data_IF_772466213921
#
_entry.id   IF_772466213921
#
_cell.length_a   1.000
_cell.length_b   1.000
_cell.length_c   1.000
_cell.angle_alpha   90.00
_cell.angle_beta   90.00
_cell.angle_gamma   90.00
#
_symmetry.space_group_name_H-M   'P 1'
#
loop_
_entity.id
_entity.type
_entity.pdbx_description
1 polymer ?
#
# COMPACT_ATOMS: atom_id res chain seq x y z
N UNK A 1 47.27 -57.80 -26.04
CA UNK A 1 45.66 -56.86 -25.32
C UNK A 1 45.87 -55.19 -25.05
N UNK A 2 45.04 -54.57 -26.35
CA UNK A 2 44.83 -52.96 -26.60
C UNK A 2 44.08 -52.54 -26.18
N UNK A 3 44.62 -51.47 -25.54
CA UNK A 3 43.86 -50.84 -24.17
C UNK A 3 43.03 -49.75 -24.92
N UNK A 4 41.66 -49.44 -24.98
CA UNK A 4 40.81 -47.96 -25.49
C UNK A 4 40.88 -47.36 -24.85
N UNK A 5 41.02 -45.99 -25.18
CA UNK A 5 41.04 -44.91 -24.32
C UNK A 5 39.54 -44.51 -24.27
N UNK A 6 38.53 -44.37 -23.86
CA UNK A 6 37.40 -43.33 -23.91
C UNK A 6 37.41 -42.07 -23.40
N UNK A 7 37.45 -41.30 -24.63
CA UNK A 7 37.58 -39.76 -24.59
C UNK A 7 36.14 -39.44 -23.82
N UNK A 8 36.20 -38.49 -23.19
CA UNK A 8 35.31 -37.77 -22.25
C UNK A 8 34.98 -36.91 -23.05
N UNK A 9 33.63 -36.51 -23.46
CA UNK A 9 33.35 -35.30 -24.00
C UNK A 9 33.39 -34.24 -23.05
N UNK A 10 33.85 -32.73 -23.50
CA UNK A 10 33.91 -31.37 -23.25
C UNK A 10 32.64 -30.52 -22.67
N UNK A 11 32.10 -31.03 -21.63
CA UNK A 11 31.11 -30.35 -21.13
C UNK A 11 31.21 -28.46 -21.75
N UNK A 12 30.59 -28.34 -22.60
CA UNK A 12 29.91 -26.92 -23.31
C UNK A 12 29.69 -26.15 -22.16
N UNK A 13 29.89 -24.89 -21.40
CA UNK A 13 30.10 -23.85 -20.66
C UNK A 13 28.89 -23.41 -21.66
N UNK A 14 27.82 -23.34 -20.95
CA UNK A 14 26.27 -23.01 -21.87
C UNK A 14 26.98 -21.44 -20.83
N UNK A 15 27.38 -20.37 -21.70
CA UNK A 15 27.44 -18.89 -21.19
C UNK A 15 25.79 -18.21 -21.20
N UNK A 16 25.24 -18.86 -20.57
CA UNK A 16 23.76 -17.93 -20.83
C UNK A 16 24.41 -16.54 -20.30
N UNK A 17 23.37 -15.34 -21.23
CA UNK A 17 23.45 -14.34 -21.54
C UNK A 17 23.26 -13.70 -19.82
N UNK A 18 23.38 -13.04 -19.32
CA UNK A 18 22.93 -12.30 -17.98
C UNK A 18 21.31 -11.63 -18.26
N UNK A 19 20.55 -12.53 -17.07
CA UNK A 19 19.42 -12.01 -17.48
C UNK A 19 19.33 -10.58 -17.54
N UNK A 20 18.27 -10.32 -18.62
CA UNK A 20 18.18 -8.26 -18.33
C UNK A 20 17.63 -8.25 -16.91
N UNK A 21 18.07 -7.70 -16.04
CA UNK A 21 17.84 -7.06 -14.52
C UNK A 21 16.13 -6.57 -14.95
N UNK A 22 15.40 -7.31 -14.31
CA UNK A 22 14.14 -6.92 -14.48
C UNK A 22 13.43 -5.64 -13.63
N UNK A 23 13.48 -4.41 -14.70
CA UNK A 23 12.87 -3.06 -14.49
C UNK A 23 11.77 -3.18 -13.44
N UNK A 24 12.05 -2.53 -12.55
CA UNK A 24 11.00 -2.71 -11.27
C UNK A 24 11.18 -0.85 -11.03
N UNK A 25 9.59 -0.98 -11.67
CA UNK A 25 8.51 0.69 -11.41
C UNK A 25 8.45 0.78 -9.27
N UNK A 26 7.88 2.21 -9.78
CA UNK A 26 7.18 2.78 -8.28
C UNK A 26 6.31 3.53 -8.99
N UNK A 27 5.13 3.68 -8.02
CA UNK A 27 4.31 4.36 -8.30
C UNK A 27 3.96 5.28 -7.33
N UNK A 28 4.06 6.74 -7.27
CA UNK A 28 3.79 7.48 -6.16
C UNK A 28 2.29 8.68 -6.29
N UNK A 29 1.56 8.56 -5.04
CA UNK A 29 0.78 9.85 -5.04
C UNK A 29 1.42 11.11 -4.68
N UNK A 30 1.24 12.39 -5.75
CA UNK A 30 1.59 13.45 -5.58
C UNK A 30 0.59 14.13 -5.41
N UNK A 31 0.09 15.05 -4.15
CA UNK A 31 -0.74 15.96 -4.21
C UNK A 31 -0.24 17.07 -4.43
N UNK A 32 0.65 18.19 -5.21
CA UNK A 32 0.34 19.54 -5.52
C UNK A 32 -0.31 19.31 -6.82
N UNK A 33 -0.18 18.55 -7.58
CA UNK A 33 -1.00 18.33 -9.17
C UNK A 33 -2.05 17.59 -8.82
N UNK A 34 -2.52 16.46 -7.65
CA UNK A 34 -3.29 15.75 -7.95
C UNK A 34 -2.85 14.38 -8.87
N UNK A 35 -1.99 13.90 -8.72
CA UNK A 35 -1.67 13.17 -9.86
C UNK A 35 -0.83 12.09 -9.14
N UNK A 36 -1.43 10.60 -9.70
CA UNK A 36 -0.21 9.34 -10.00
C UNK A 36 0.26 9.04 -11.08
N UNK A 37 1.18 9.21 -9.99
CA UNK A 37 2.76 9.24 -11.15
C UNK A 37 3.61 8.18 -10.62
N UNK A 38 4.47 7.31 -12.07
CA UNK A 38 5.15 6.11 -11.95
C UNK A 38 6.19 6.33 -12.49
N UNK A 39 7.16 5.69 -11.42
CA UNK A 39 9.17 6.36 -11.94
C UNK A 39 10.15 5.31 -12.10
N UNK A 40 10.79 5.19 -12.51
CA UNK A 40 11.59 3.95 -12.80
C UNK A 40 12.92 4.28 -12.10
N UNK A 41 13.19 3.83 -11.59
CA UNK A 41 13.93 3.91 -10.13
C UNK A 41 15.62 3.83 -10.67
N UNK A 42 16.10 3.42 -11.98
CA UNK A 42 17.17 3.22 -12.59
C UNK A 42 17.19 4.60 -13.36
N UNK A 43 16.00 5.32 -13.51
CA UNK A 43 16.57 6.49 -14.69
C UNK A 43 15.38 6.93 -14.28
N UNK A 44 15.77 8.01 -13.13
CA UNK A 44 14.83 8.87 -13.28
C UNK A 44 14.50 10.25 -13.52
N UNK A 45 13.22 10.07 -14.12
CA UNK A 45 12.50 11.56 -14.95
C UNK A 45 11.32 12.24 -14.40
N UNK A 46 10.63 13.02 -14.82
CA UNK A 46 9.82 13.79 -14.50
C UNK A 46 8.34 12.74 -14.16
N UNK A 47 8.76 11.73 -14.43
CA UNK A 47 7.65 10.61 -14.07
C UNK A 47 6.62 10.09 -15.33
N UNK A 48 6.21 9.14 -15.50
CA UNK A 48 4.72 8.95 -16.08
C UNK A 48 3.41 9.19 -15.64
N UNK A 49 2.48 10.30 -16.13
CA UNK A 49 1.16 10.22 -15.11
C UNK A 49 0.75 8.94 -15.63
N UNK A 50 0.02 8.19 -14.44
CA UNK A 50 -0.66 7.18 -14.82
C UNK A 50 -2.04 7.71 -14.75
N UNK A 51 -2.77 8.85 -13.38
CA UNK A 51 -3.98 9.53 -13.35
C UNK A 51 -3.82 10.41 -12.73
N UNK A 52 -5.19 11.81 -13.04
CA UNK A 52 -5.28 12.63 -12.47
C UNK A 52 -6.79 12.57 -11.76
N UNK A 53 -6.53 13.05 -10.52
CA UNK A 53 -8.21 13.34 -9.59
C UNK A 53 -8.79 14.08 -10.42
N UNK A 54 -9.89 14.33 -10.48
CA UNK A 54 -10.87 14.94 -11.08
C UNK A 54 -10.78 16.23 -10.52
N UNK A 55 -10.75 16.96 -9.52
CA UNK A 55 -10.64 17.72 -8.51
C UNK A 55 -8.85 17.87 -8.28
N UNK A 56 -9.02 19.15 -7.68
CA UNK A 56 -7.66 19.56 -6.77
C UNK A 56 -8.27 19.76 -5.29
N UNK A 57 -9.85 20.03 -5.35
CA UNK A 57 -10.52 20.65 -4.24
C UNK A 57 -11.53 19.51 -3.39
N UNK A 58 -12.26 20.45 -2.53
CA UNK A 58 -12.75 19.11 -1.91
C UNK A 58 -12.47 17.73 -1.53
N UNK A 59 -13.38 16.96 -1.45
CA UNK A 59 -13.29 15.53 -1.29
C UNK A 59 -11.47 14.95 -2.08
N UNK A 60 -11.33 15.41 -2.94
CA UNK A 60 -10.23 14.52 -3.61
C UNK A 60 -8.97 15.15 -3.66
N UNK A 61 -8.87 16.35 -2.65
CA UNK A 61 -7.63 16.56 -2.47
C UNK A 61 -6.87 15.88 -1.38
N UNK A 62 -5.60 15.84 -1.68
CA UNK A 62 -4.69 15.37 -0.42
C UNK A 62 -4.85 13.97 -0.93
N UNK A 63 -4.14 13.29 -2.23
CA UNK A 63 -4.14 12.14 -2.24
C UNK A 63 -3.08 11.17 -1.25
N UNK A 64 -4.09 10.08 -0.51
CA UNK A 64 -3.41 9.58 0.35
C UNK A 64 -2.29 8.54 -0.02
N UNK A 65 -2.94 7.73 -0.60
CA UNK A 65 -3.13 6.08 -1.16
C UNK A 65 -3.31 5.67 -2.46
N UNK A 66 -2.18 5.16 -2.74
CA UNK A 66 -2.37 4.06 -4.38
C UNK A 66 -1.90 2.88 -4.57
N UNK A 67 -2.66 2.14 -4.52
CA UNK A 67 -2.60 0.34 -5.25
C UNK A 67 -2.75 -0.21 -6.46
N UNK A 68 -2.00 -0.72 -6.91
CA UNK A 68 -2.55 -1.21 -8.34
C UNK A 68 -2.91 -3.15 -7.58
N UNK A 69 -3.97 -3.53 -8.29
CA UNK A 69 -5.20 -5.01 -8.25
C UNK A 69 -5.13 -5.19 -9.76
N UNK A 70 -4.96 -6.72 -9.89
CA UNK A 70 -5.40 -7.19 -10.83
C UNK A 70 -7.04 -8.07 -10.39
N UNK A 71 -7.68 -7.63 -11.45
CA UNK A 71 -8.91 -8.22 -10.85
C UNK A 71 -9.51 -8.95 -12.28
N UNK A 72 -10.42 -9.88 -11.89
CA UNK A 72 -11.43 -10.79 -13.00
C UNK A 72 -12.39 -10.22 -13.72
N UNK A 73 -12.52 -8.96 -13.44
CA UNK A 73 -13.70 -8.21 -14.36
C UNK A 73 -13.23 -6.98 -14.74
N UNK A 74 -12.46 -6.24 -14.34
CA UNK A 74 -11.88 -5.08 -14.58
C UNK A 74 -10.48 -4.78 -15.39
N UNK A 75 -9.80 -6.40 -15.02
CA UNK A 75 -8.18 -6.28 -15.30
C UNK A 75 -7.87 -5.47 -14.55
N UNK A 76 -6.84 -4.83 -14.89
CA UNK A 76 -5.99 -3.70 -13.87
C UNK A 76 -6.68 -2.78 -13.48
N UNK A 77 -6.60 -2.62 -12.14
CA UNK A 77 -7.09 -0.93 -11.36
C UNK A 77 -6.49 -0.90 -10.61
N UNK A 78 -6.85 0.50 -10.23
CA UNK A 78 -6.39 1.33 -9.20
C UNK A 78 -6.79 1.65 -8.35
N UNK A 79 -6.79 1.45 -7.09
CA UNK A 79 -7.22 1.93 -5.59
C UNK A 79 -6.85 2.91 -5.24
N UNK A 80 -7.48 4.18 -4.76
CA UNK A 80 -7.11 5.22 -4.68
C UNK A 80 -7.52 6.02 -3.17
N UNK A 81 -6.96 6.26 -2.62
CA UNK A 81 -7.72 7.22 -1.70
C UNK A 81 -7.30 8.87 -1.74
N UNK A 82 -7.84 9.30 -1.02
CA UNK A 82 -7.79 11.07 -0.80
C UNK A 82 -8.59 11.52 0.23
N UNK A 83 -7.24 12.65 1.51
CA UNK A 83 -7.96 13.15 2.17
C UNK A 83 -8.70 13.97 2.74
N UNK A 84 -9.36 14.33 1.90
CA UNK A 84 -9.89 16.20 2.03
C UNK A 84 -9.25 17.46 2.58
N UNK A 85 -10.07 18.13 2.02
CA UNK A 85 -9.87 19.72 2.65
C UNK A 85 -10.47 19.59 3.60
N UNK A 86 -9.65 19.73 4.99
CA UNK A 86 -10.54 20.58 6.09
C UNK A 86 -11.10 19.77 6.64
N UNK A 87 -12.05 19.01 6.64
CA UNK A 87 -13.00 18.60 7.53
C UNK A 87 -13.48 16.99 7.19
N UNK A 88 -12.15 16.63 7.00
CA UNK A 88 -12.25 14.84 7.10
C UNK A 88 -12.88 14.21 6.44
N UNK A 89 -13.37 14.88 5.35
CA UNK A 89 -14.21 14.56 4.56
C UNK A 89 -13.32 14.23 2.99
N UNK A 90 -13.35 12.64 2.76
CA UNK A 90 -12.34 12.51 1.69
C UNK A 90 -12.92 11.41 0.92
N UNK A 91 -12.23 11.00 -0.13
CA UNK A 91 -12.56 10.20 -1.41
C UNK A 91 -11.78 8.71 -1.53
N UNK A 92 -12.50 7.70 -1.58
CA UNK A 92 -12.02 6.50 -1.82
C UNK A 92 -12.47 6.28 -3.10
N UNK A 93 -11.32 5.68 -3.88
CA UNK A 93 -12.05 5.18 -5.62
C UNK A 93 -11.06 3.95 -6.16
N UNK A 94 -12.33 3.13 -6.84
CA UNK A 94 -11.75 2.17 -7.85
C UNK A 94 -11.42 2.87 -9.45
N UNK A 95 -10.45 2.17 -10.11
CA UNK A 95 -10.17 2.85 -11.50
C UNK A 95 -9.73 1.75 -12.15
N UNK A 96 -10.41 1.93 -13.43
CA UNK A 96 -9.64 0.77 -14.30
C UNK A 96 -9.30 1.08 -14.92
N UNK A 97 -7.96 0.60 -15.64
CA UNK A 97 -6.86 1.49 -16.48
C UNK A 97 -7.16 1.65 -17.23
N UNK A 98 -7.17 0.67 -18.13
CA UNK A 98 -8.27 0.44 -19.41
C UNK A 98 -9.31 1.64 -19.39
N UNK A 99 -9.74 2.09 -19.11
CA UNK A 99 -10.88 3.07 -19.48
C UNK A 99 -10.47 4.31 -18.85
N UNK A 100 -9.34 4.78 -18.65
CA UNK A 100 -8.48 6.10 -18.55
C UNK A 100 -8.11 6.38 -20.03
N UNK A 101 -8.84 8.17 -19.64
CA UNK A 101 -8.58 8.86 -21.14
C UNK A 101 -7.32 8.81 -21.60
N UNK A 102 -7.12 9.79 -22.83
CA UNK A 102 -5.35 10.45 -23.40
C UNK A 102 -5.36 11.21 -22.04
N UNK A 103 -5.86 12.26 -21.87
CA UNK A 103 -5.49 13.21 -20.80
C UNK A 103 -5.43 12.58 -19.36
N UNK A 104 -5.33 11.32 -18.98
CA UNK A 104 -5.22 10.94 -18.01
C UNK A 104 -5.99 10.95 -17.16
N UNK A 105 -8.02 11.71 -17.51
CA UNK A 105 -8.65 11.07 -15.91
C UNK A 105 -9.39 10.19 -16.82
N UNK A 106 -10.82 10.19 -15.75
CA UNK A 106 -11.56 9.41 -15.90
C UNK A 106 -11.56 7.77 -15.32
N UNK A 107 -12.27 6.61 -16.09
CA UNK A 107 -11.75 5.41 -15.64
C UNK A 107 -12.56 4.60 -14.33
N UNK A 108 -13.36 6.00 -13.41
CA UNK A 108 -13.56 6.02 -11.79
C UNK A 108 -14.82 4.78 -12.40
N UNK A 109 -14.67 3.37 -12.07
CA UNK A 109 -15.57 2.41 -12.04
C UNK A 109 -16.32 2.47 -10.76
N UNK A 110 -16.05 2.53 -9.27
CA UNK A 110 -16.52 2.50 -7.99
C UNK A 110 -15.50 3.90 -7.43
N UNK A 111 -16.50 4.77 -6.89
CA UNK A 111 -16.43 5.86 -5.53
C UNK A 111 -16.99 5.83 -4.32
N UNK A 112 -16.52 6.18 -3.22
CA UNK A 112 -17.24 6.81 -2.01
C UNK A 112 -16.79 7.73 -1.42
N UNK A 113 -17.89 8.43 -1.00
CA UNK A 113 -17.03 9.41 0.57
C UNK A 113 -16.93 8.47 1.60
N UNK A 114 -16.12 9.16 2.11
CA UNK A 114 -15.22 8.26 3.52
C UNK A 114 -14.68 9.89 4.53
N UNK A 115 -15.21 9.44 5.78
CA UNK A 115 -15.20 10.39 6.58
C UNK A 115 -13.90 9.71 7.49
N UNK A 116 -13.46 10.84 8.06
CA UNK A 116 -12.48 10.60 9.14
C UNK A 116 -10.98 10.59 8.58
N UNK A 117 -11.08 11.01 7.74
CA UNK A 117 -9.17 11.28 6.79
C UNK A 117 -9.15 9.75 6.08
N UNK A 118 -9.47 9.54 5.27
CA UNK A 118 -9.03 7.93 4.63
C UNK A 118 -7.72 8.03 4.52
N UNK A 119 -6.78 6.96 4.68
CA UNK A 119 -5.53 7.27 4.62
C UNK A 119 -4.84 5.93 3.34
N UNK A 120 -5.17 5.08 3.10
CA UNK A 120 -5.29 3.55 3.37
C UNK A 120 -6.49 3.00 2.32
N UNK A 121 -6.07 2.19 1.13
CA UNK A 121 -7.54 1.24 0.62
C UNK A 121 -7.08 -0.01 0.55
N UNK A 122 -8.06 -0.94 0.42
CA UNK A 122 -7.28 -2.22 0.02
C UNK A 122 -8.80 -3.02 -0.59
N UNK A 123 -8.65 -3.86 -1.49
CA UNK A 123 -9.43 -4.90 -2.00
C UNK A 123 -8.96 -6.37 -1.34
N UNK A 124 -10.08 -6.76 -1.18
CA UNK A 124 -10.46 -8.22 -0.93
C UNK A 124 -10.19 -8.62 -1.77
N UNK A 125 -9.09 -9.86 -2.32
CA UNK A 125 -9.02 -10.79 -3.35
C UNK A 125 -9.96 -11.88 -4.01
N UNK A 126 -10.77 -12.03 -5.08
CA UNK A 126 -11.85 -12.77 -5.12
C UNK A 126 -13.43 -12.10 -4.70
N UNK A 127 -13.55 -11.70 -3.49
CA UNK A 127 -14.51 -10.86 -3.23
C UNK A 127 -15.41 -9.88 -3.38
N UNK A 128 -14.08 -8.79 -4.06
CA UNK A 128 -14.25 -7.59 -4.62
C UNK A 128 -14.88 -6.58 -3.27
N UNK A 129 -15.04 -7.06 -1.88
CA UNK A 129 -14.72 -5.73 -0.93
C UNK A 129 -14.00 -4.93 -1.36
N UNK A 130 -14.35 -3.57 -0.51
CA UNK A 130 -13.14 -2.23 -0.37
C UNK A 130 -13.14 -2.33 0.95
N UNK A 131 -11.78 -2.04 1.68
CA UNK A 131 -11.59 -1.98 2.97
C UNK A 131 -10.43 -0.61 3.02
N UNK A 132 -11.54 0.24 3.31
CA UNK A 132 -10.61 1.90 4.14
C UNK A 132 -10.06 2.20 4.93
N UNK A 133 -9.03 2.43 5.69
CA UNK A 133 -8.42 2.78 6.37
C UNK A 133 -8.62 4.53 6.83
N UNK A 134 -9.03 4.77 8.15
CA UNK A 134 -9.74 6.23 8.36
C UNK A 134 -8.56 6.71 9.81
N UNK A 135 -7.62 7.62 9.36
CA UNK A 135 -7.76 7.98 11.15
C UNK A 135 -7.37 8.94 12.00
N UNK A 136 -9.27 9.21 11.75
CA UNK A 136 -9.85 10.11 12.57
C UNK A 136 -11.32 9.78 12.21
N UNK A 137 -11.94 10.08 13.60
CA UNK A 137 -13.68 10.13 13.30
C UNK A 137 -14.12 11.27 12.36
N UNK A 138 -15.42 10.94 11.91
CA UNK A 138 -16.22 12.29 11.00
C UNK A 138 -15.97 13.46 11.78
N UNK A 139 -15.56 13.95 12.67
CA UNK A 139 -15.82 14.83 14.19
C UNK A 139 -13.97 15.32 14.22
N UNK A 140 -12.81 14.64 13.33
CA UNK A 140 -11.34 15.13 13.33
C UNK A 140 -10.84 14.59 15.01
N UNK A 141 -11.84 13.73 16.01
CA UNK A 141 -11.50 13.03 16.38
C UNK A 141 -10.31 11.77 16.32
N UNK A 142 -9.18 11.91 17.03
CA UNK A 142 -8.25 11.02 17.02
C UNK A 142 -8.39 9.53 17.29
N UNK A 143 -9.37 9.19 18.19
CA UNK A 143 -9.94 7.99 18.21
C UNK A 143 -10.97 7.55 18.26
N UNK A 144 -11.68 8.39 16.87
CA UNK A 144 -12.67 7.88 16.01
C UNK A 144 -12.35 7.08 14.68
N UNK A 145 -10.81 7.14 14.76
CA UNK A 145 -10.38 6.22 13.69
C UNK A 145 -10.98 4.42 13.43
N UNK A 146 -10.66 4.10 12.21
CA UNK A 146 -11.34 2.64 12.02
C UNK A 146 -11.13 2.23 10.79
N UNK A 147 -11.73 1.23 10.55
CA UNK A 147 -11.73 0.65 8.52
C UNK A 147 -13.04 0.70 8.24
N UNK A 148 -13.58 1.12 7.37
CA UNK A 148 -14.55 1.56 6.87
C UNK A 148 -14.79 0.09 5.56
N UNK A 149 -16.20 -0.73 5.62
CA UNK A 149 -16.12 -2.07 4.88
C UNK A 149 -16.97 -1.38 3.61
N UNK A 150 -16.83 -1.72 2.27
CA UNK A 150 -17.56 -1.72 1.54
C UNK A 150 -18.31 -2.47 0.95
N UNK A 151 -19.09 -3.36 0.04
CA UNK A 151 -19.43 -4.50 0.32
C UNK A 151 -19.95 -4.70 -1.20
N UNK A 152 -19.36 -5.31 -2.39
CA UNK A 152 -20.59 -5.86 -3.35
C UNK A 152 -21.51 -6.55 -3.26
N UNK A 153 -22.61 -6.42 -4.24
CA UNK A 153 -23.99 -7.27 -4.32
C UNK A 153 -23.63 -8.55 -4.39
N UNK A 154 -22.94 -9.10 -5.36
CA UNK A 154 -22.44 -10.23 -6.01
C UNK A 154 -20.42 -10.44 -5.73
N UNK A 155 -19.99 -11.70 -5.38
CA UNK A 155 -18.46 -11.86 -5.43
C UNK A 155 -17.84 -11.48 -6.59
N UNK A 156 -16.78 -11.09 -7.06
CA UNK A 156 -16.06 -9.97 -7.38
C UNK A 156 -16.31 -8.87 -8.09
N UNK A 157 -17.84 -8.58 -7.41
CA UNK A 157 -18.14 -7.29 -8.06
C UNK A 157 -17.88 -6.08 -7.35
N UNK A 158 -18.53 -4.98 -8.26
CA UNK A 158 -18.01 -3.16 -7.76
C UNK A 158 -18.84 -3.11 -6.10
N UNK A 159 -18.03 -2.50 -5.04
CA UNK A 159 -18.65 -2.39 -4.08
C UNK A 159 -20.00 -1.35 -4.16
N UNK A 160 -21.13 -1.25 -3.03
CA UNK A 160 -22.00 -0.09 -3.16
C UNK A 160 -21.30 1.23 -2.90
N UNK A 161 -21.42 2.46 -3.05
CA UNK A 161 -20.81 3.22 -2.73
C UNK A 161 -21.30 3.89 -1.44
N UNK A 162 -22.50 3.22 -0.16
CA UNK A 162 -22.12 3.39 1.15
C UNK A 162 -21.31 2.21 1.80
N UNK A 163 -21.30 2.81 2.76
CA UNK A 163 -20.30 1.83 4.01
C UNK A 163 -21.32 1.30 4.53
N UNK A 164 -20.97 -0.20 4.39
CA UNK A 164 -21.77 -1.41 5.31
C UNK A 164 -21.32 -1.89 6.50
N UNK A 165 -20.27 -1.39 7.09
CA UNK A 165 -19.87 -1.51 8.63
C UNK A 165 -18.56 -0.64 8.80
N UNK A 166 -18.11 -0.38 10.04
CA UNK A 166 -17.39 0.01 10.30
C UNK A 166 -16.43 -0.20 11.77
N UNK A 167 -15.22 -0.62 11.39
CA UNK A 167 -14.76 -1.29 12.95
C UNK A 167 -13.88 -0.44 13.18
N UNK A 168 -13.70 -0.39 14.69
CA UNK A 168 -13.19 0.98 15.39
C UNK A 168 -12.05 0.48 15.55
N UNK A 169 -10.62 1.14 15.18
CA UNK A 169 -9.59 1.11 15.24
C UNK A 169 -8.69 2.43 15.49
N UNK A 170 -8.90 2.86 16.54
CA UNK A 170 -8.49 4.52 16.94
C UNK A 170 -7.02 4.69 15.94
N UNK A 171 -6.69 5.80 14.69
CA UNK A 171 -5.86 6.33 14.65
C UNK A 171 -5.18 5.05 13.11
N UNK A 172 -6.06 4.49 12.86
CA UNK A 172 -5.81 3.62 11.67
C UNK A 172 -5.59 4.00 10.46
N UNK A 173 -4.15 4.08 9.51
CA UNK A 173 -3.73 4.48 8.63
C UNK A 173 -3.52 3.84 7.40
N UNK A 174 -2.72 2.23 7.34
CA UNK A 174 -2.32 1.52 6.77
C UNK A 174 -3.43 0.25 6.86
N UNK A 175 -3.72 -0.01 5.40
CA UNK A 175 -4.19 -1.33 5.43
C UNK A 175 -3.57 -2.26 3.96
N UNK A 176 -3.74 -3.37 4.26
CA UNK A 176 -3.09 -4.43 2.96
C UNK A 176 -3.95 -5.27 2.98
N UNK A 177 -4.00 -6.60 1.88
CA UNK A 177 -4.19 -8.05 2.27
C UNK A 177 -3.05 -8.46 2.64
N UNK A 178 -3.20 -9.98 2.86
CA UNK A 178 -1.89 -10.68 3.17
C UNK A 178 -2.26 -12.15 1.51
N UNK A 179 -1.74 -13.04 1.79
CA UNK A 179 -1.75 -14.38 1.22
C UNK A 179 -2.63 -15.41 1.55
N UNK A 180 -2.33 -15.37 3.06
CA UNK A 180 -3.53 -16.29 3.85
C UNK A 180 -4.82 -15.76 3.41
N UNK A 181 -5.37 -14.22 3.22
CA UNK A 181 -6.30 -14.30 3.30
C UNK A 181 -6.78 -13.00 4.13
N UNK A 182 -6.37 -13.03 4.93
CA UNK A 182 -6.45 -11.64 6.25
C UNK A 182 -6.04 -10.50 5.79
N UNK A 183 -6.68 -9.16 6.01
CA UNK A 183 -6.85 -7.78 6.09
C UNK A 183 -5.47 -7.20 7.08
N UNK A 184 -4.66 -6.84 6.79
CA UNK A 184 -3.41 -6.12 7.82
C UNK A 184 -3.66 -4.79 8.01
N UNK A 185 -4.07 -4.42 8.88
CA UNK A 185 -3.81 -2.94 9.32
C UNK A 185 -2.58 -2.10 10.57
N UNK A 186 -2.79 -1.62 10.48
CA UNK A 186 -1.36 -0.37 11.15
C UNK A 186 -2.63 0.70 11.42
N UNK A 187 -2.16 1.03 12.82
CA UNK A 187 -2.79 2.06 13.87
C UNK A 187 -2.50 2.49 15.13
N UNK A 188 -2.10 3.83 15.80
CA UNK A 188 -2.05 3.65 17.48
C UNK A 188 -1.57 2.69 17.88
N UNK A 189 -0.02 2.39 17.32
CA UNK A 189 0.77 1.68 18.03
C UNK A 189 0.77 -0.34 18.09
N UNK A 190 -0.62 -0.34 17.14
CA UNK A 190 -0.87 -1.74 16.71
C UNK A 190 -0.61 -2.10 15.19
N UNK A 191 -0.30 -3.53 15.21
CA UNK A 191 -1.29 -4.39 14.25
C UNK A 191 -1.92 -5.25 14.00
N UNK A 192 -3.17 -5.18 13.42
CA UNK A 192 -4.15 -5.98 13.44
C UNK A 192 -4.52 -7.18 12.73
N UNK A 193 -4.64 -8.02 12.32
CA UNK A 193 -4.91 -9.01 11.46
C UNK A 193 -6.37 -8.99 11.82
N UNK A 194 -7.43 -9.05 10.57
CA UNK A 194 -8.82 -9.48 10.40
C UNK A 194 -8.98 -10.85 9.74
N UNK A 195 -9.79 -11.56 9.65
CA UNK A 195 -10.40 -12.86 8.90
C UNK A 195 -11.26 -12.35 8.52
N UNK A 196 -11.51 -12.32 6.85
CA UNK A 196 -12.55 -12.24 6.34
C UNK A 196 -13.33 -13.41 5.93
N UNK A 197 -14.75 -12.82 6.64
CA UNK A 197 -15.72 -13.96 6.31
C UNK A 197 -17.05 -13.88 4.92
N UNK A 198 -17.33 -14.60 4.99
CA UNK A 198 -18.74 -14.24 3.62
C UNK A 198 -18.56 -14.07 2.39
N UNK A 199 -19.89 -13.54 1.64
CA UNK A 199 -19.33 -12.93 -0.01
C UNK A 199 -20.34 -12.36 -0.46
N UNK A 200 -19.67 -11.00 -0.90
CA UNK A 200 -20.35 -9.75 -2.05
C UNK A 200 -21.42 -9.10 -0.51
N UNK A 201 -22.46 -9.22 -0.71
CA UNK A 201 -23.08 -8.45 0.87
C UNK A 201 -23.22 -8.68 1.91
N UNK A 202 -22.61 -10.42 2.22
CA UNK A 202 -22.56 -11.15 3.49
C UNK A 202 -21.36 -10.55 3.52
N UNK A 203 -19.92 -9.91 3.26
CA UNK A 203 -18.42 -9.52 3.61
C UNK A 203 -18.67 -9.53 4.97
N UNK A 204 -17.78 -9.66 6.08
CA UNK A 204 -17.52 -8.97 7.36
C UNK A 204 -16.16 -9.20 7.75
N UNK A 205 -15.33 -8.53 8.46
CA UNK A 205 -13.98 -8.83 9.07
C UNK A 205 -14.42 -8.83 10.73
N UNK A 206 -13.64 -9.39 10.59
CA UNK A 206 -13.28 -10.28 11.81
C UNK A 206 -12.49 -9.83 12.72
N UNK A 207 -11.80 -9.12 13.92
CA UNK A 207 -10.71 -9.54 14.27
C UNK A 207 -10.13 -10.72 14.82
N UNK A 208 -9.09 -11.15 14.36
CA UNK A 208 -8.47 -12.30 14.59
C UNK A 208 -7.18 -12.20 15.45
N UNK A 209 -6.37 -11.55 15.29
CA UNK A 209 -5.05 -11.44 16.25
C UNK A 209 -4.55 -9.84 16.07
N UNK A 210 -3.42 -9.98 16.84
CA UNK A 210 -3.11 -8.16 16.91
C UNK A 210 -1.54 -8.29 17.64
N UNK A 211 -0.78 -7.12 17.20
CA UNK A 211 0.44 -7.39 18.39
C UNK A 211 0.60 -6.09 18.29
N UNK A 212 0.86 -5.68 19.41
CA UNK A 212 1.32 -4.18 19.47
C UNK A 212 2.80 -4.36 19.49
N UNK A 213 3.21 -2.57 19.36
CA UNK A 213 4.36 -1.78 19.42
C UNK A 213 4.59 -0.93 20.16
N UNK A 214 5.66 -0.98 20.86
CA UNK A 214 6.30 0.16 21.63
C UNK A 214 7.78 0.60 20.92
N UNK A 215 7.84 1.99 20.90
CA UNK A 215 8.91 2.72 20.46
C UNK A 215 9.82 2.95 22.00
N UNK A 216 9.63 2.47 22.57
CA UNK A 216 10.63 2.42 24.22
C UNK A 216 10.33 3.94 24.53
N UNK A 217 9.53 4.81 23.77
CA UNK A 217 9.97 6.46 24.48
C UNK A 217 8.35 7.26 25.20
N UNK A 218 7.54 6.09 25.14
CA UNK A 218 6.47 7.14 25.29
C UNK A 218 5.42 8.04 24.39
N UNK A 219 5.97 8.05 23.42
CA UNK A 219 5.75 8.71 22.45
C UNK A 219 4.17 8.35 21.71
N UNK A 220 3.43 9.60 20.74
CA UNK A 220 2.06 8.96 20.15
C UNK A 220 2.45 7.71 19.27
N UNK A 221 1.79 6.73 19.49
CA UNK A 221 2.02 5.38 18.37
C UNK A 221 1.03 5.38 17.81
N UNK A 222 1.41 6.76 16.64
CA UNK A 222 0.92 6.25 15.38
C UNK A 222 1.58 5.34 14.44
N UNK A 223 0.83 4.28 13.71
CA UNK A 223 1.33 3.96 12.49
C UNK A 223 0.67 4.53 11.39
N UNK A 224 1.90 4.93 10.08
CA UNK A 224 1.30 5.55 9.30
C UNK A 224 0.87 4.55 8.08
N UNK A 225 1.61 3.66 7.93
CA UNK A 225 1.74 2.56 6.68
C UNK A 225 1.61 1.40 7.30
N UNK A 226 1.04 0.47 6.15
CA UNK A 226 1.83 -1.18 6.23
C UNK A 226 1.75 -2.15 4.63
N UNK A 227 2.21 -2.23 4.54
CA UNK A 227 3.22 -2.92 3.10
C UNK A 227 3.69 -4.47 3.26
N UNK A 228 3.65 -4.75 2.00
CA UNK A 228 4.29 -6.53 1.92
C UNK A 228 5.98 -6.27 1.53
N UNK A 229 6.44 -7.49 2.32
CA UNK A 229 7.69 -7.06 1.89
C UNK A 229 7.79 -7.58 0.49
N UNK A 230 7.79 -7.15 -0.76
CA UNK A 230 8.01 -8.03 -2.24
C UNK A 230 9.04 -9.00 -2.25
N UNK A 231 10.18 -8.69 -1.21
CA UNK A 231 11.12 -9.98 -1.32
C UNK A 231 11.11 -11.30 -0.21
N UNK A 232 9.72 -11.15 0.72
CA UNK A 232 9.38 -12.02 1.56
C UNK A 232 7.85 -12.54 1.39
N UNK A 233 7.77 -13.83 1.43
CA UNK A 233 6.59 -14.27 2.01
C UNK A 233 5.80 -13.82 2.86
N UNK A 234 4.79 -13.38 3.10
CA UNK A 234 4.02 -13.21 4.76
C UNK A 234 4.73 -12.50 5.71
N UNK A 235 5.55 -11.41 5.06
CA UNK A 235 6.20 -10.67 5.53
C UNK A 235 5.76 -9.03 5.57
N UNK A 236 5.79 -8.23 6.35
CA UNK A 236 5.17 -6.65 5.99
C UNK A 236 6.06 -5.86 7.01
N UNK A 237 6.31 -4.82 6.29
CA UNK A 237 7.19 -3.44 6.62
C UNK A 237 5.48 -2.65 7.01
N UNK A 238 6.12 -2.18 8.35
CA UNK A 238 4.37 -1.02 8.81
C UNK A 238 5.73 0.68 9.45
N UNK A 239 5.17 1.20 9.87
CA UNK A 239 5.75 2.44 9.99
C UNK A 239 5.10 3.16 11.02
N UNK A 240 5.52 3.64 11.84
CA UNK A 240 5.34 4.80 13.17
C UNK A 240 6.12 5.59 13.15
N UNK A 241 5.35 6.92 13.90
CA UNK A 241 6.33 7.97 13.62
C UNK A 241 7.53 8.13 14.13
N UNK A 242 8.44 6.70 14.34
CA UNK A 242 9.86 6.60 15.23
C UNK A 242 10.45 5.44 14.85
N UNK A 243 9.52 4.85 13.86
CA UNK A 243 10.00 3.44 13.70
C UNK A 243 9.92 2.97 12.09
N UNK A 244 10.66 1.96 11.28
CA UNK A 244 10.48 1.07 10.16
C UNK A 244 10.36 -0.08 10.86
N UNK A 245 9.08 -0.83 10.95
CA UNK A 245 9.48 -2.47 11.69
C UNK A 245 8.77 -3.18 10.61
N UNK A 246 9.29 -4.81 10.78
CA UNK A 246 8.87 -5.51 9.90
C UNK A 246 8.32 -6.25 11.10
N UNK A 247 7.29 -7.56 10.35
CA UNK A 247 6.50 -8.53 11.11
C UNK A 247 6.39 -9.84 10.06
N UNK A 248 6.10 -11.00 10.48
CA UNK A 248 5.95 -12.56 9.23
C UNK A 248 4.50 -12.39 9.89
N UNK A 249 3.97 -13.32 9.44
CA UNK A 249 2.98 -13.75 9.66
C UNK A 249 3.37 -15.37 9.63
N UNK A 250 2.44 -16.53 10.41
CA UNK A 250 3.17 -17.72 10.69
C UNK A 250 2.00 -18.36 11.11
N UNK A 251 2.15 -19.40 10.62
CA UNK A 251 0.88 -20.38 11.27
C UNK A 251 1.58 -21.56 11.57
N UNK A 252 1.13 -21.95 12.94
CA UNK A 252 1.47 -23.13 13.73
C UNK A 252 0.11 -23.58 14.58
N UNK A 253 0.29 -24.80 15.15
CA UNK A 253 -0.88 -25.80 15.83
C UNK A 253 -2.06 -24.97 16.40
N UNK A 254 -2.11 -23.25 16.93
CA UNK A 254 -2.78 -22.71 17.27
C UNK A 254 -3.28 -21.80 16.56
N UNK A 255 -3.22 -21.67 15.19
CA UNK A 255 -3.20 -21.19 14.22
C UNK A 255 -2.90 -20.20 13.79
N UNK A 256 -3.41 -18.74 12.94
CA UNK A 256 -2.47 -17.93 12.53
C UNK A 256 -2.27 -16.52 13.55
N UNK A 257 -1.18 -16.55 13.61
CA UNK A 257 -0.18 -14.98 14.18
C UNK A 257 0.58 -14.46 13.90
N UNK A 258 1.18 -13.15 14.36
CA UNK A 258 2.15 -12.57 14.42
C UNK A 258 3.40 -12.94 15.08
N UNK A 259 4.42 -13.43 14.07
CA UNK A 259 5.56 -13.63 14.87
C UNK A 259 6.26 -12.27 15.01
N UNK A 260 7.58 -12.66 15.45
CA UNK A 260 8.59 -11.39 16.59
C UNK A 260 8.35 -10.02 15.51
N UNK A 261 8.17 -8.82 16.37
CA UNK A 261 8.35 -7.75 15.24
C UNK A 261 9.59 -7.46 15.90
N UNK A 262 10.49 -6.58 14.46
CA UNK A 262 11.76 -6.36 14.02
C UNK A 262 11.32 -4.81 14.21
N UNK A 263 12.85 -4.11 14.54
CA UNK A 263 13.19 -2.81 13.84
C UNK A 263 14.21 -2.81 12.78
N UNK A 264 13.66 -2.42 11.64
CA UNK A 264 13.98 -2.30 10.14
C UNK A 264 14.87 -0.87 9.85
N UNK A 265 14.34 -0.51 10.95
CA UNK A 265 15.24 1.42 10.77
C UNK A 265 14.65 2.35 11.82
N UNK A 266 15.29 3.03 12.34
CA UNK A 266 15.14 4.17 13.41
C UNK A 266 14.57 5.24 13.07
N UNK A 267 14.36 5.47 11.52
CA UNK A 267 14.04 6.92 10.83
C UNK A 267 12.53 7.18 11.03
N UNK A 268 12.49 8.48 11.81
CA UNK A 268 11.33 9.26 11.92
C UNK A 268 10.77 9.35 10.81
N UNK A 269 9.19 10.01 10.81
CA UNK A 269 7.91 10.13 10.52
C UNK A 269 7.84 9.37 8.92
N UNK A 270 8.33 8.17 8.84
CA UNK A 270 8.70 7.26 7.21
C UNK A 270 6.97 7.31 7.02
N UNK A 271 6.06 7.48 6.18
CA UNK A 271 5.23 7.42 5.56
C UNK A 271 4.71 6.82 5.14
N UNK A 272 5.81 5.97 4.42
CA UNK A 272 5.54 4.51 3.59
C UNK A 272 6.69 4.03 3.44
N UNK A 273 6.71 2.62 3.73
CA UNK A 273 8.36 1.89 3.24
C UNK A 273 7.86 0.41 2.49
N UNK A 274 8.83 0.46 1.72
CA UNK A 274 8.64 -1.34 1.14
C UNK A 274 9.86 -1.61 0.31
N UNK A 275 10.32 -2.95 0.20
CA UNK A 275 11.45 -3.39 -0.04
C UNK A 275 10.73 -4.22 -1.82
N UNK A 276 11.55 -3.79 -2.89
CA UNK A 276 11.15 -4.66 -4.15
C UNK A 276 11.51 -5.69 -4.57
N UNK A 277 11.41 -6.91 -4.98
CA UNK A 277 12.02 -7.45 -5.26
C UNK A 277 13.55 -7.84 -5.44
N UNK A 278 13.98 -6.95 -6.16
CA UNK A 278 15.73 -6.78 -6.16
C UNK A 278 15.93 -6.60 -5.29
N UNK A 279 15.43 -6.58 -4.00
CA UNK A 279 16.22 -6.01 -2.61
C UNK A 279 16.19 -4.28 -2.76
N UNK A 280 15.77 -3.52 -3.30
CA UNK A 280 16.01 -2.20 -3.50
C UNK A 280 14.89 -1.66 -2.41
N UNK A 281 15.13 -0.68 -1.47
CA UNK A 281 13.93 -0.11 -0.61
C UNK A 281 13.78 0.83 -1.04
N UNK A 282 12.28 1.30 -0.61
CA UNK A 282 11.94 2.60 -1.13
C UNK A 282 11.12 3.28 0.06
N UNK A 283 11.21 4.76 0.43
CA UNK A 283 10.23 4.64 1.15
C UNK A 283 10.55 6.79 1.20
N UNK A 284 9.25 7.21 1.66
CA UNK A 284 8.92 8.93 2.18
C UNK A 284 9.27 8.84 3.61
N UNK A 285 9.81 10.55 3.67
CA UNK A 285 9.67 10.99 4.79
C UNK A 285 9.81 12.01 4.70
N UNK A 286 8.50 13.28 5.52
CA UNK A 286 8.60 14.46 5.30
C UNK A 286 9.76 15.30 5.22
N UNK A 287 10.31 16.14 5.07
CA UNK A 287 11.76 16.89 5.19
C UNK A 287 11.10 17.87 6.15
N UNK A 288 12.04 18.04 7.19
CA UNK A 288 12.62 19.44 7.92
C UNK A 288 12.77 20.34 6.66
N UNK A 289 12.56 21.43 6.59
CA UNK A 289 12.74 22.13 6.05
C UNK A 289 11.83 22.37 4.66
N UNK A 290 11.15 21.25 4.24
CA UNK A 290 10.41 21.55 3.00
C UNK A 290 8.85 22.09 2.76
N UNK A 291 8.76 22.48 3.85
CA UNK A 291 7.42 23.05 4.00
C UNK A 291 6.80 22.48 5.18
N UNK A 292 5.61 23.33 5.94
CA UNK A 292 4.97 22.07 6.72
C UNK A 292 4.18 20.89 6.30
N UNK A 293 4.88 19.83 6.71
CA UNK A 293 3.79 18.89 5.98
C UNK A 293 3.85 17.66 6.21
N UNK A 294 2.75 16.84 5.73
CA UNK A 294 3.10 15.60 5.91
C UNK A 294 3.63 14.92 4.10
N UNK A 295 4.45 15.43 3.87
CA UNK A 295 4.69 15.70 2.54
C UNK A 295 5.99 15.67 2.32
N UNK A 296 6.78 14.84 0.66
CA UNK A 296 7.94 15.28 0.95
C UNK A 296 8.20 15.56 -1.43
N UNK A 297 9.43 16.16 -1.64
CA UNK A 297 9.47 16.47 -2.58
C UNK A 297 10.28 15.40 -3.02
N UNK A 298 11.01 14.08 -2.43
CA UNK A 298 12.12 13.53 -2.65
C UNK A 298 10.94 12.20 -1.94
N UNK A 299 11.17 10.99 -2.66
CA UNK A 299 11.25 9.53 -2.60
C UNK A 299 12.57 8.79 -2.90
N UNK A 300 13.18 8.10 -1.58
CA UNK A 300 14.37 7.81 -1.19
C UNK A 300 14.42 6.21 -1.58
N UNK A 301 15.52 5.95 -2.33
CA UNK A 301 15.43 4.46 -2.29
C UNK A 301 17.06 4.37 -1.74
N UNK A 302 17.25 2.97 -1.79
CA UNK A 302 18.72 2.17 -0.82
C UNK A 302 19.78 2.37 -2.16
N UNK A 303 19.28 2.54 -2.89
CA UNK A 303 20.13 3.27 -4.51
C UNK A 303 20.87 4.64 -4.80
N UNK A 304 19.85 5.57 -4.32
CA UNK A 304 20.16 7.01 -3.99
C UNK A 304 18.72 7.68 -3.93
N UNK A 305 19.02 8.68 -4.06
CA UNK A 305 17.42 10.00 -3.35
C UNK A 305 17.10 10.18 -4.64
N UNK A 306 16.11 10.35 -5.19
CA UNK A 306 15.26 11.04 -6.35
C UNK A 306 14.21 12.14 -5.77
N UNK A 307 14.02 13.58 -6.07
CA UNK A 307 13.84 14.51 -6.42
C UNK A 307 13.09 15.38 -7.03
N UNK A 308 11.76 15.65 -6.86
CA UNK A 308 10.83 16.20 -8.11
C UNK A 308 10.73 17.88 -7.20
N UNK A 309 11.30 18.95 -7.88
CA UNK A 309 10.80 20.15 -7.86
C UNK A 309 9.56 20.49 -7.66
N UNK A 310 9.00 21.41 -6.63
CA UNK A 310 7.25 21.72 -6.82
C UNK A 310 6.38 20.20 -6.13
N UNK A 311 6.80 18.58 -6.15
CA UNK A 311 6.04 18.06 -5.98
C UNK A 311 5.73 17.83 -4.19
N UNK A 312 4.84 17.25 -4.14
CA UNK A 312 4.26 17.09 -2.66
C UNK A 312 3.95 15.22 -2.81
N UNK A 313 4.99 14.60 -2.70
CA UNK A 313 4.48 12.82 -2.67
C UNK A 313 4.48 12.78 -1.19
N UNK A 314 3.31 12.00 -0.94
CA UNK A 314 2.58 11.02 0.25
C UNK A 314 2.87 10.45 0.63
N UNK A 315 3.03 9.25 -0.57
CA UNK A 315 3.12 7.64 -0.67
C UNK A 315 3.67 7.20 -1.28
N UNK A 316 4.41 6.08 -1.62
CA UNK A 316 5.41 5.39 -2.77
C UNK A 316 5.11 4.15 -2.67
N UNK A 317 4.80 3.49 -3.51
CA UNK A 317 4.08 2.45 -4.31
C UNK A 317 5.15 1.37 -4.82
N UNK A 318 5.27 -0.14 -4.83
CA UNK A 318 5.66 -0.74 -5.90
C UNK A 318 4.77 -0.91 -6.83
N UNK A 319 5.30 -0.58 -8.41
CA UNK A 319 4.00 -0.99 -9.41
C UNK A 319 3.71 -2.29 -9.43
N UNK A 320 3.08 -2.61 -8.81
CA UNK A 320 2.34 -4.37 -8.94
C UNK A 320 1.38 -4.48 -8.76
N UNK A 321 0.49 -5.32 -9.70
CA UNK A 321 -0.89 -6.17 -9.11
C UNK A 321 -1.05 -7.50 -8.37
N UNK A 322 0.26 -7.45 -7.72
CA UNK A 322 0.25 -8.68 -6.71
C UNK A 322 -0.13 -8.59 -5.42
N UNK A 323 -0.97 -9.21 -4.66
CA UNK A 323 -1.31 -9.67 -3.55
C UNK A 323 -0.18 -10.14 -2.71
N UNK A 324 -0.07 -9.75 -1.47
CA UNK A 324 0.91 -10.51 -1.15
C UNK A 324 0.13 -11.01 0.71
#
# INVERSE_FOLDING_TARGET
>A
MAGTALAVPAAALLTGDPAEAATYYVMATEQASGRILRFNPASWSSGTVLWKAPSLTGTWTNLSDVKRRGTSKWGNVMLVTASGAGNYLGKAAMIDESAISSGRTGGIVWSANVDGNPHSIERIEGNGAIVVATSKGASGSADGGGLSLFVPSSNGGKPGSSRVKFYSFPGAHGVTSSRSGHILATGNGQVRAYAVTGNGSSTRLSLDFSASFSDGSGHAKTGHDILPDYDADDTFFFTSSYNVRKVKLVYDPLGWRFGTVSTVSTTDHVKSYTRLPNGVKTWIVPGSGEGEGEWSKTIHFSSGNHSKSGARFYRVRYYTTAFH
#
